data_IF_249423608679
#
_entry.id   IF_249423608679
#
_cell.length_a   1.000
_cell.length_b   1.000
_cell.length_c   1.000
_cell.angle_alpha   90.00
_cell.angle_beta   90.00
_cell.angle_gamma   90.00
#
_symmetry.space_group_name_H-M   'P 1'
#
loop_
_entity.id
_entity.type
_entity.pdbx_description
1 polymer ?
#
# COMPACT_ATOMS: atom_id res chain seq x y z
N UNK A 1 -3.94 15.25 0.56
CA UNK A 1 -3.87 14.44 0.05
C UNK A 1 -4.06 15.23 -1.74
N UNK A 2 -3.38 15.97 -2.68
CA UNK A 2 -2.91 16.33 -3.28
C UNK A 2 -4.04 16.68 -4.43
N UNK A 3 -4.51 14.89 -5.33
CA UNK A 3 -5.14 14.57 -6.13
C UNK A 3 -6.62 14.91 -5.67
N UNK A 4 -6.68 14.74 -4.94
CA UNK A 4 -7.87 14.81 -3.81
C UNK A 4 -8.96 16.38 -3.72
N UNK A 5 -7.87 16.95 -3.33
CA UNK A 5 -7.82 18.28 -2.75
C UNK A 5 -8.12 19.38 -4.53
N UNK A 6 -7.44 18.63 -5.31
CA UNK A 6 -7.83 19.46 -6.60
C UNK A 6 -9.09 19.05 -7.41
N UNK A 7 -9.28 17.98 -7.37
CA UNK A 7 -10.81 17.62 -7.89
C UNK A 7 -11.95 18.57 -7.08
N UNK A 8 -11.71 18.39 -5.45
CA UNK A 8 -12.42 19.15 -4.98
C UNK A 8 -12.06 20.96 -5.28
N UNK A 9 -11.31 21.42 -5.73
CA UNK A 9 -11.11 23.13 -5.97
C UNK A 9 -11.89 23.15 -7.09
N UNK A 10 -12.02 22.31 -8.40
CA UNK A 10 -12.55 22.24 -9.37
C UNK A 10 -14.16 22.24 -9.74
N UNK A 11 -14.62 22.10 -8.17
CA UNK A 11 -15.85 22.00 -7.74
C UNK A 11 -16.44 20.29 -7.84
N UNK A 12 -16.03 19.36 -8.14
CA UNK A 12 -15.99 17.86 -7.71
C UNK A 12 -17.09 17.60 -6.51
N UNK A 13 -18.34 17.17 -6.40
CA UNK A 13 -19.11 16.81 -5.29
C UNK A 13 -18.42 15.55 -4.82
N UNK A 14 -18.00 16.52 -3.30
CA UNK A 14 -17.67 15.21 -2.10
C UNK A 14 -18.18 13.72 -2.13
N UNK A 15 -19.57 13.77 -2.38
CA UNK A 15 -20.12 12.20 -2.16
C UNK A 15 -19.97 11.61 -3.85
N UNK A 16 -19.36 12.05 -4.30
CA UNK A 16 -19.30 11.33 -5.83
C UNK A 16 -18.01 10.83 -6.06
N UNK A 17 -16.83 11.38 -5.01
CA UNK A 17 -15.92 10.77 -5.37
C UNK A 17 -15.23 9.85 -4.87
N UNK A 18 -15.12 9.03 -5.40
CA UNK A 18 -14.99 7.26 -5.04
C UNK A 18 -13.21 7.35 -4.96
N UNK A 19 -12.84 7.22 -3.50
CA UNK A 19 -11.35 6.94 -3.58
C UNK A 19 -10.97 5.96 -3.72
N UNK A 20 -9.88 5.04 -3.87
CA UNK A 20 -9.04 4.30 -4.38
C UNK A 20 -8.40 3.97 -3.29
N UNK A 21 -8.06 2.55 -2.75
CA UNK A 21 -7.63 2.31 -1.35
C UNK A 21 -6.96 0.99 -2.31
N UNK A 22 -5.94 1.30 -2.74
CA UNK A 22 -4.78 0.17 -2.69
C UNK A 22 -4.21 -0.90 -2.30
N UNK A 23 -4.90 -2.47 -2.47
CA UNK A 23 -4.52 -3.46 -2.04
C UNK A 23 -3.22 -4.07 -2.35
N UNK A 24 -2.28 -3.35 -2.93
CA UNK A 24 -1.28 -3.90 -4.15
C UNK A 24 0.18 -2.94 -3.41
N UNK A 25 1.26 -3.04 -3.34
CA UNK A 25 2.38 -2.14 -3.40
C UNK A 25 3.14 -3.03 -4.82
N UNK A 26 4.12 -1.43 -4.80
CA UNK A 26 4.84 -1.24 -6.04
C UNK A 26 6.50 -1.58 -4.99
N UNK A 27 6.89 -2.32 -5.26
CA UNK A 27 8.73 -2.35 -5.03
C UNK A 27 9.72 -2.59 -6.28
N UNK A 28 10.82 -2.10 -5.62
CA UNK A 28 12.06 -1.78 -6.55
C UNK A 28 12.94 -2.53 -5.61
N UNK A 29 14.22 -2.99 -6.49
CA UNK A 29 15.36 -3.36 -6.55
C UNK A 29 16.29 -2.35 -6.14
N UNK A 30 17.20 -2.01 -4.96
CA UNK A 30 17.63 -0.54 -4.63
C UNK A 30 18.99 -0.68 -4.89
N UNK A 31 19.96 0.12 -6.23
CA UNK A 31 21.05 -0.13 -6.30
C UNK A 31 22.36 -0.27 -5.02
N UNK A 32 21.81 0.33 -3.95
CA UNK A 32 22.83 0.12 -2.80
C UNK A 32 21.83 -0.20 -1.66
N UNK A 33 21.49 -1.64 -1.39
CA UNK A 33 20.44 -1.62 -0.27
C UNK A 33 20.84 -1.32 0.94
N UNK A 34 22.61 -1.36 1.46
CA UNK A 34 23.22 -0.84 2.39
C UNK A 34 23.37 0.58 3.06
N UNK A 35 23.14 1.71 1.99
CA UNK A 35 23.36 2.83 2.09
C UNK A 35 22.21 3.64 1.64
N UNK A 36 21.60 3.45 0.56
CA UNK A 36 20.46 4.20 0.52
C UNK A 36 18.97 3.54 0.45
N UNK A 37 18.34 3.33 1.47
CA UNK A 37 17.22 2.98 1.57
C UNK A 37 15.44 3.92 1.66
N UNK A 38 16.32 5.19 1.60
CA UNK A 38 15.17 5.99 1.98
C UNK A 38 14.11 6.75 0.81
N UNK A 39 13.52 7.48 0.52
CA UNK A 39 12.55 8.05 -0.40
C UNK A 39 13.60 8.65 -1.68
N UNK A 40 12.97 8.60 -2.87
CA UNK A 40 14.22 8.82 -4.08
C UNK A 40 15.35 8.00 -3.94
N UNK A 41 15.54 6.76 -3.14
CA UNK A 41 16.54 5.88 -3.39
C UNK A 41 16.87 5.79 -5.06
N UNK A 42 17.90 6.01 -5.50
CA UNK A 42 18.60 5.10 -6.77
C UNK A 42 18.33 3.31 -6.44
N UNK A 43 16.99 3.48 -7.81
CA UNK A 43 16.36 2.03 -7.93
C UNK A 43 17.35 1.20 -9.10
N UNK A 44 17.89 0.36 -9.45
CA UNK A 44 18.21 -0.64 -10.29
C UNK A 44 17.04 -1.23 -11.26
N UNK A 45 16.47 -1.35 -10.43
CA UNK A 45 15.17 -2.61 -11.52
C UNK A 45 14.01 -2.45 -10.33
N UNK A 46 12.73 -2.68 -11.04
CA UNK A 46 11.73 -3.77 -10.50
C UNK A 46 11.78 -4.58 -9.85
N UNK A 47 10.91 -4.43 -8.32
CA UNK A 47 11.35 -5.63 -7.67
C UNK A 47 11.11 -7.02 -7.86
N UNK A 48 11.63 -7.84 -6.86
CA UNK A 48 10.85 -9.13 -7.51
C UNK A 48 9.62 -9.44 -7.45
N UNK A 49 9.10 -10.61 -8.29
CA UNK A 49 8.03 -11.50 -8.45
C UNK A 49 7.22 -11.68 -7.14
N UNK A 50 6.30 -11.46 -6.73
CA UNK A 50 5.04 -12.14 -5.81
C UNK A 50 5.08 -13.50 -6.69
N UNK A 51 5.04 -14.53 -5.05
CA UNK A 51 4.55 -15.71 -5.81
C UNK A 51 3.29 -15.83 -6.41
N UNK A 52 2.30 -15.53 -6.27
CA UNK A 52 0.96 -14.81 -6.76
C UNK A 52 0.47 -14.49 -7.78
N UNK A 53 0.99 -12.45 -7.30
CA UNK A 53 1.10 -12.05 -8.26
C UNK A 53 2.01 -12.03 -9.95
N UNK A 54 3.24 -12.65 -9.62
CA UNK A 54 3.79 -13.12 -10.57
C UNK A 54 4.15 -12.16 -11.65
N UNK A 55 4.44 -10.88 -11.45
CA UNK A 55 4.72 -9.38 -12.02
C UNK A 55 5.59 -8.32 -11.05
N UNK A 56 6.71 -8.30 -12.08
CA UNK A 56 8.60 -7.49 -11.23
C UNK A 56 7.90 -6.57 -10.49
N UNK A 57 7.79 -5.86 -9.54
CA UNK A 57 7.43 -4.51 -9.13
C UNK A 57 6.06 -4.35 -8.60
N UNK A 58 5.45 -5.81 -8.53
CA UNK A 58 3.85 -5.69 -7.92
C UNK A 58 3.86 -6.77 -7.25
N UNK A 59 3.16 -6.01 -5.95
CA UNK A 59 3.18 -7.30 -4.93
C UNK A 59 1.78 -6.80 -4.20
N UNK A 60 0.95 -8.05 -4.03
CA UNK A 60 -0.32 -8.37 -3.43
C UNK A 60 0.00 -7.60 -1.74
N UNK A 61 -0.91 -7.18 -0.92
CA UNK A 61 -0.68 -7.20 0.26
C UNK A 61 -0.24 -8.16 1.57
N UNK A 62 -1.12 -9.56 1.04
CA UNK A 62 -0.56 -10.98 1.68
C UNK A 62 1.04 -11.44 1.02
N UNK A 63 1.14 -10.80 0.31
CA UNK A 63 2.58 -11.51 -0.18
C UNK A 63 3.78 -10.46 0.48
N UNK A 64 3.47 -8.92 0.37
CA UNK A 64 4.06 -8.31 1.11
C UNK A 64 4.22 -8.88 2.38
N UNK A 65 3.08 -9.35 3.42
CA UNK A 65 3.12 -9.87 4.77
C UNK A 65 4.03 -11.04 5.37
N UNK A 66 3.88 -12.02 4.34
CA UNK A 66 4.30 -13.41 4.05
C UNK A 66 5.91 -12.92 3.85
N UNK A 67 5.98 -12.28 3.14
CA UNK A 67 8.07 -11.66 2.99
C UNK A 67 8.32 -11.30 4.03
N UNK A 68 7.83 -10.44 4.75
CA UNK A 68 8.15 -9.90 6.27
C UNK A 68 8.68 -11.69 7.57
N UNK A 69 8.15 -12.69 7.10
CA UNK A 69 8.57 -14.03 7.70
C UNK A 69 9.96 -14.05 7.49
N UNK A 70 10.60 -13.31 6.40
CA UNK A 70 12.26 -13.85 5.90
C UNK A 70 12.69 -12.53 5.83
N UNK A 71 12.16 -11.33 6.20
CA UNK A 71 12.93 -10.01 6.36
C UNK A 71 12.44 -8.91 7.34
N UNK A 72 13.23 -8.59 8.81
CA UNK A 72 12.62 -7.90 9.18
C UNK A 72 12.73 -6.73 9.23
N UNK A 73 13.26 -5.94 7.69
CA UNK A 73 13.28 -4.79 7.47
C UNK A 73 11.59 -4.16 7.29
N UNK A 74 10.96 -4.75 6.61
CA UNK A 74 9.58 -4.61 6.69
C UNK A 74 8.37 -4.50 7.61
N UNK A 75 7.70 -3.34 7.82
CA UNK A 75 6.97 -2.90 8.94
C UNK A 75 5.93 -4.09 8.78
N UNK A 76 5.80 -4.20 10.26
CA UNK A 76 5.07 -5.24 10.32
C UNK A 76 3.84 -4.82 10.48
N UNK A 77 3.11 -6.28 9.69
CA UNK A 77 1.29 -6.40 9.92
C UNK A 77 0.50 -5.62 10.40
N UNK A 78 0.48 -5.08 11.64
CA UNK A 78 0.20 -4.60 12.31
C UNK A 78 0.04 -2.87 12.02
N UNK A 79 1.27 -2.54 11.40
CA UNK A 79 1.69 -0.85 10.95
C UNK A 79 1.28 -0.90 10.00
N UNK A 80 0.68 -1.95 9.01
CA UNK A 80 -0.19 -1.61 7.71
C UNK A 80 -1.56 -1.18 8.28
N UNK A 81 -1.95 -2.42 9.00
CA UNK A 81 -3.52 -2.47 9.67
C UNK A 81 -3.77 -1.00 10.01
N UNK A 82 -2.76 -0.30 11.01
CA UNK A 82 -2.91 0.97 11.47
C UNK A 82 -3.18 1.91 10.25
N UNK A 83 -1.94 1.76 9.26
CA UNK A 83 -1.53 2.87 8.43
C UNK A 83 -3.19 2.49 7.12
N UNK A 84 -3.65 1.34 6.84
CA UNK A 84 -5.02 1.59 6.29
C UNK A 84 -6.25 2.05 7.20
N UNK A 85 -6.21 1.56 8.81
CA UNK A 85 -7.17 2.02 9.49
C UNK A 85 -6.89 3.17 9.19
N UNK A 86 -5.37 4.19 9.42
CA UNK A 86 -5.50 5.28 9.30
C UNK A 86 -5.92 6.12 7.97
N UNK A 87 -5.91 5.50 7.01
CA UNK A 87 -6.29 6.01 5.18
C UNK A 87 -7.59 5.73 5.69
N UNK A 88 -8.45 4.57 5.44
CA UNK A 88 -9.69 4.58 5.60
C UNK A 88 -10.50 5.96 6.64
N UNK A 89 -9.80 5.74 7.67
CA UNK A 89 -10.37 7.11 8.40
C UNK A 89 -10.65 8.62 8.17
N UNK A 90 -9.42 9.14 7.14
CA UNK A 90 -9.25 9.93 6.16
C UNK A 90 -10.07 10.15 5.28
N UNK A 91 -10.55 9.00 4.60
CA UNK A 91 -11.59 9.27 3.48
C UNK A 91 -13.28 8.84 3.99
N UNK A 92 -13.21 9.39 5.31
CA UNK A 92 -14.46 8.92 6.09
C UNK A 92 -15.18 7.57 6.13
N UNK A 93 -14.45 6.37 5.44
CA UNK A 93 -14.87 4.82 5.46
C UNK A 93 -15.70 4.74 6.80
N UNK A 94 -16.71 3.58 6.69
CA UNK A 94 -16.97 3.25 7.62
C UNK A 94 -16.41 1.41 8.29
N UNK A 95 -16.66 1.30 9.56
CA UNK A 95 -16.13 0.14 10.33
C UNK A 95 -16.32 -1.04 9.48
N UNK A 96 -17.22 -1.19 8.32
CA UNK A 96 -17.69 -2.11 7.84
C UNK A 96 -16.42 -2.27 6.69
N UNK A 97 -16.36 -1.52 5.78
CA UNK A 97 -14.87 -1.40 5.41
C UNK A 97 -14.24 -2.00 5.73
N UNK A 98 -13.40 -1.35 6.89
CA UNK A 98 -12.40 -2.32 7.40
C UNK A 98 -12.63 -3.91 8.43
N UNK A 99 -14.00 -4.14 8.42
CA UNK A 99 -14.34 -5.55 8.83
C UNK A 99 -13.91 -6.63 7.46
N UNK A 100 -14.12 -5.73 6.18
CA UNK A 100 -14.22 -6.78 5.11
C UNK A 100 -12.64 -6.86 4.47
N UNK A 101 -11.86 -5.79 4.80
CA UNK A 101 -10.76 -5.90 4.76
C UNK A 101 -9.80 -6.95 5.54
N UNK A 102 -10.30 -6.92 6.64
CA UNK A 102 -9.66 -7.97 7.58
C UNK A 102 -9.69 -9.24 7.09
N UNK A 103 -11.49 -9.69 6.35
CA UNK A 103 -11.34 -10.81 6.23
C UNK A 103 -11.04 -11.19 5.09
N UNK A 104 -10.86 -10.17 4.03
CA UNK A 104 -9.87 -10.74 2.92
C UNK A 104 -8.89 -11.13 3.11
N UNK A 105 -7.77 -10.26 4.21
CA UNK A 105 -6.79 -10.49 4.46
C UNK A 105 -6.24 -12.16 5.36
N UNK A 106 -7.58 -12.70 6.07
CA UNK A 106 -7.19 -13.63 6.70
C UNK A 106 -7.41 -15.30 5.68
N UNK A 107 -8.31 -15.22 4.86
CA UNK A 107 -8.79 -16.31 3.57
C UNK A 107 -7.36 -15.93 2.90
#
# INVERSE_FOLDING_TARGET
AWTVEYYLSLGAPRHKLVVGIPMYGRSYTLSSPQLATGYDSPAKSPGEEGTATREKGYLAFYEVSSQRIIDSSVPSTSFLHSLIYSQIRKVGGTEEILSSIHFFCIL
#
